data_IF_056755046113
#
_entry.id   IF_056755046113
#
_cell.length_a   1.000
_cell.length_b   1.000
_cell.length_c   1.000
_cell.angle_alpha   90.00
_cell.angle_beta   90.00
_cell.angle_gamma   90.00
#
_symmetry.space_group_name_H-M   'P 1'
#
loop_
_entity.id
_entity.type
_entity.pdbx_description
1 polymer ?
#
# COMPACT_ATOMS: atom_id res chain seq x y z
N UNK A 1 -18.03 -3.58 6.59
CA UNK A 1 -18.94 -4.59 5.53
C UNK A 1 -19.26 -4.75 4.11
N UNK A 2 -19.43 -3.85 3.15
CA UNK A 2 -19.47 -3.74 2.40
C UNK A 2 -18.43 -3.71 1.51
N UNK A 3 -17.04 -2.89 1.65
CA UNK A 3 -16.31 -3.11 0.83
C UNK A 3 -15.50 -4.62 0.52
N UNK A 4 -15.74 -5.66 1.69
CA UNK A 4 -15.23 -6.87 1.81
C UNK A 4 -16.68 -7.81 0.93
N UNK A 5 -17.59 -7.54 1.08
CA UNK A 5 -18.65 -8.22 0.25
C UNK A 5 -18.52 -7.66 -1.60
N UNK A 6 -18.20 -6.38 -1.67
CA UNK A 6 -17.72 -6.06 -2.73
C UNK A 6 -16.55 -6.64 -3.69
N UNK A 7 -15.25 -6.78 -2.56
CA UNK A 7 -14.53 -7.64 -3.23
C UNK A 7 -14.41 -9.19 -3.36
N UNK A 8 -15.16 -9.54 -2.58
CA UNK A 8 -14.95 -11.32 -2.18
C UNK A 8 -16.40 -11.46 -2.71
N UNK A 9 -17.00 -11.57 -4.28
CA UNK A 9 -17.96 -11.71 -4.34
C UNK A 9 -17.98 -12.99 -5.00
N UNK A 10 -18.01 -13.89 -4.16
CA UNK A 10 -17.99 -15.30 -4.91
C UNK A 10 -18.01 -16.61 -3.92
N UNK A 11 -18.53 -17.70 -3.89
CA UNK A 11 -18.50 -18.95 -2.91
C UNK A 11 -16.56 -19.09 -2.06
N UNK A 12 -17.27 -18.84 -1.21
CA UNK A 12 -15.90 -19.43 -0.49
C UNK A 12 -15.35 -20.92 -0.50
N UNK A 13 -16.29 -21.78 -1.09
CA UNK A 13 -15.24 -22.77 -1.38
C UNK A 13 -14.48 -22.95 -2.56
N UNK A 14 -15.08 -22.03 -3.29
CA UNK A 14 -14.39 -21.38 -4.77
C UNK A 14 -12.37 -21.47 -4.55
N UNK A 15 -11.81 -22.30 -5.09
CA UNK A 15 -10.59 -21.98 -4.66
C UNK A 15 -9.76 -20.60 -5.37
N UNK A 16 -9.96 -19.77 -6.27
CA UNK A 16 -10.18 -18.48 -6.98
C UNK A 16 -10.53 -17.76 -5.89
N UNK A 17 -11.47 -17.96 -5.25
CA UNK A 17 -12.07 -16.82 -4.20
C UNK A 17 -11.06 -17.44 -3.00
N UNK A 18 -11.16 -18.53 -2.53
CA UNK A 18 -9.85 -18.61 -1.31
C UNK A 18 -8.81 -17.65 -1.59
N UNK A 19 -8.04 -17.84 -2.71
CA UNK A 19 -6.78 -17.06 -3.57
C UNK A 19 -6.84 -15.79 -3.16
N UNK A 20 -8.06 -15.35 -3.97
CA UNK A 20 -8.48 -13.90 -4.02
C UNK A 20 -8.42 -13.36 -2.21
N UNK A 21 -8.74 -13.89 -1.30
CA UNK A 21 -9.11 -13.75 0.25
C UNK A 21 -7.34 -13.28 0.93
N UNK A 22 -6.93 -14.98 0.27
CA UNK A 22 -5.57 -14.57 0.87
C UNK A 22 -4.73 -13.62 0.43
N UNK A 23 -4.65 -13.55 -0.94
CA UNK A 23 -3.74 -12.31 -1.70
C UNK A 23 -4.16 -10.87 -0.89
N UNK A 24 -5.63 -10.62 -0.72
CA UNK A 24 -5.93 -9.20 0.06
C UNK A 24 -5.30 -8.91 1.16
N UNK A 25 -5.59 -10.01 2.05
CA UNK A 25 -5.12 -10.42 3.79
C UNK A 25 -4.10 -10.27 3.56
N UNK A 26 -3.20 -11.36 3.28
CA UNK A 26 -1.57 -11.30 3.86
C UNK A 26 -0.70 -10.78 2.99
N UNK A 27 -0.08 -9.98 4.19
CA UNK A 27 1.32 -9.12 3.51
C UNK A 27 2.42 -10.19 3.08
N UNK A 28 2.48 -11.16 3.93
CA UNK A 28 3.96 -11.80 3.54
C UNK A 28 3.96 -13.29 4.51
N UNK A 29 3.95 -14.64 4.00
CA UNK A 29 4.23 -16.33 4.39
C UNK A 29 6.00 -16.20 4.82
N UNK A 30 6.35 -16.46 5.44
CA UNK A 30 7.89 -16.99 5.77
C UNK A 30 8.00 -18.26 6.64
N UNK A 31 8.33 -19.10 5.99
CA UNK A 31 8.29 -20.58 6.61
C UNK A 31 9.81 -20.59 7.20
N UNK A 32 10.01 -21.14 8.34
CA UNK A 32 10.98 -21.46 9.02
C UNK A 32 11.05 -22.86 9.38
N UNK A 33 11.96 -23.58 10.29
CA UNK A 33 12.14 -25.03 10.34
C UNK A 33 11.12 -25.93 11.30
N UNK A 34 10.67 -24.43 12.13
CA UNK A 34 9.68 -25.26 12.69
C UNK A 34 8.62 -24.28 13.22
N UNK A 35 8.60 -22.98 12.69
CA UNK A 35 7.47 -22.06 12.22
C UNK A 35 6.81 -21.62 10.97
N UNK A 36 5.67 -21.24 11.05
CA UNK A 36 5.48 -20.36 9.63
C UNK A 36 5.13 -18.97 10.32
N UNK A 37 5.69 -17.80 9.87
CA UNK A 37 5.35 -16.65 10.02
C UNK A 37 4.64 -15.90 9.32
N UNK A 38 3.04 -15.19 9.42
CA UNK A 38 2.45 -14.40 8.53
C UNK A 38 2.29 -13.29 8.82
N UNK A 39 2.39 -12.28 8.41
CA UNK A 39 2.16 -11.00 8.22
C UNK A 39 0.78 -10.60 7.51
N UNK A 40 0.09 -9.73 8.14
CA UNK A 40 -1.29 -8.96 7.39
C UNK A 40 -1.33 -8.03 7.00
N UNK A 41 -2.05 -7.26 5.51
CA UNK A 41 -1.60 -5.89 5.36
C UNK A 41 -2.35 -4.74 6.41
N UNK A 42 -3.27 -5.20 7.22
CA UNK A 42 -3.96 -4.70 8.71
C UNK A 42 -2.59 -4.47 10.07
N UNK A 43 -2.35 -3.78 10.52
CA UNK A 43 -1.80 -3.68 11.77
C UNK A 43 -3.00 -3.47 12.94
N UNK A 44 -3.34 -4.55 13.90
CA UNK A 44 -4.66 -4.85 14.78
C UNK A 44 -4.65 -3.28 15.72
N UNK A 45 -3.42 -2.70 15.64
CA UNK A 45 -3.31 -1.53 15.83
C UNK A 45 -3.67 -0.13 15.28
N UNK A 46 -5.51 -0.21 15.62
CA UNK A 46 -5.81 0.76 15.31
C UNK A 46 -5.31 1.78 16.59
N UNK A 47 -4.26 2.22 16.68
CA UNK A 47 -4.01 3.05 17.19
C UNK A 47 -4.64 4.25 16.02
N UNK A 48 -6.02 4.95 17.19
CA UNK A 48 -6.78 5.77 16.68
C UNK A 48 -5.97 6.77 17.29
N UNK A 49 -5.26 7.30 16.08
CA UNK A 49 -4.44 8.27 16.44
C UNK A 49 -5.45 9.47 16.43
N UNK A 50 -5.37 9.94 17.77
CA UNK A 50 -6.59 11.07 18.26
C UNK A 50 -5.89 12.04 17.80
N UNK A 51 -6.57 12.43 16.75
CA UNK A 51 -6.11 13.97 15.70
C UNK A 51 -6.68 15.04 17.15
N UNK A 52 -5.84 14.98 17.42
CA UNK A 52 -6.15 16.47 18.78
C UNK A 52 -5.63 17.82 18.07
N UNK A 53 -6.15 18.87 17.85
CA UNK A 53 -6.43 19.69 17.08
C UNK A 53 -4.89 20.65 17.09
N UNK A 54 -3.58 20.18 17.80
CA UNK A 54 -2.82 20.59 18.11
C UNK A 54 -1.65 19.94 17.37
N UNK A 55 -2.03 18.54 16.65
CA UNK A 55 -1.27 17.80 16.15
C UNK A 55 -1.87 18.10 14.16
N UNK A 56 -2.85 19.00 13.91
CA UNK A 56 -3.61 19.32 13.34
C UNK A 56 -2.76 20.95 12.46
N UNK A 57 -2.27 21.39 13.82
CA UNK A 57 -1.76 22.64 13.89
C UNK A 57 -0.41 22.49 13.50
N UNK A 58 0.19 21.74 14.01
CA UNK A 58 1.67 21.50 13.83
C UNK A 58 1.20 21.05 12.43
N UNK A 59 0.73 19.90 11.46
CA UNK A 59 0.92 19.88 10.34
C UNK A 59 0.31 20.82 9.24
N UNK A 60 -0.72 21.86 9.57
CA UNK A 60 -0.45 23.02 8.66
C UNK A 60 0.46 23.56 8.50
N UNK A 61 1.26 23.94 10.14
CA UNK A 61 2.39 24.22 10.18
C UNK A 61 3.50 23.96 9.21
N UNK A 62 3.75 22.64 9.30
CA UNK A 62 5.20 21.92 8.13
C UNK A 62 4.43 22.17 7.02
N UNK A 63 3.32 22.02 6.74
CA UNK A 63 3.14 22.03 5.31
C UNK A 63 3.07 23.46 5.22
N UNK A 64 2.69 24.43 5.65
CA UNK A 64 3.07 26.08 5.13
C UNK A 64 4.77 26.11 5.39
N UNK A 65 5.71 25.40 5.53
CA UNK A 65 6.58 26.00 6.32
C UNK A 65 7.58 24.91 4.75
N UNK A 66 7.02 23.94 4.53
CA UNK A 66 7.50 23.27 3.12
C UNK A 66 7.35 23.82 1.77
N UNK A 67 6.98 25.10 1.60
CA UNK A 67 7.15 25.53 0.29
C UNK A 67 8.71 25.99 -0.34
N UNK A 68 9.05 25.48 0.18
CA UNK A 68 10.71 26.36 0.30
C UNK A 68 11.80 24.79 -0.59
N UNK A 69 11.01 23.57 -0.17
CA UNK A 69 11.99 22.39 -0.84
C UNK A 69 10.80 21.97 -2.05
N UNK A 70 9.94 22.31 -2.64
CA UNK A 70 9.98 21.66 -4.30
C UNK A 70 11.14 21.45 -5.02
N UNK A 71 11.62 20.04 -4.88
CA UNK A 71 12.31 19.67 -6.39
C UNK A 71 11.69 17.86 -6.64
N UNK A 72 10.38 18.54 -6.59
CA UNK A 72 9.39 17.22 -7.09
C UNK A 72 10.21 17.10 -8.49
N UNK A 73 11.13 16.56 -8.96
CA UNK A 73 11.77 16.43 -10.56
C UNK A 73 10.62 14.99 -10.88
N UNK A 74 9.31 15.35 -11.43
CA UNK A 74 8.88 14.72 -12.58
C UNK A 74 9.59 14.94 -13.75
N UNK A 75 10.20 14.30 -14.09
CA UNK A 75 10.75 13.41 -15.20
C UNK A 75 11.68 12.48 -15.60
N UNK A 76 11.43 11.48 -16.14
CA UNK A 76 11.99 10.78 -16.86
C UNK A 76 11.28 10.44 -18.73
N UNK A 77 11.23 11.45 -19.15
CA UNK A 77 10.62 11.06 -20.75
C UNK A 77 10.33 9.44 -20.96
N UNK A 78 9.14 9.40 -21.65
CA UNK A 78 9.03 8.75 -23.17
C UNK A 78 9.72 9.44 -24.25
N UNK A 79 11.23 8.84 -24.26
CA UNK A 79 12.24 9.50 -25.27
C UNK A 79 12.23 7.79 -26.24
N UNK A 80 10.69 7.98 -27.18
CA UNK A 80 10.79 7.32 -28.93
C UNK A 80 11.93 8.05 -29.56
N UNK A 81 12.83 7.34 -29.08
CA UNK A 81 14.14 7.35 -30.44
C UNK A 81 14.85 6.02 -30.73
N UNK A 82 14.38 5.19 -31.44
CA UNK A 82 14.74 4.19 -32.00
C UNK A 82 15.74 2.83 -31.63
N UNK A 83 15.31 1.99 -32.52
CA UNK A 83 16.21 0.95 -31.74
C UNK A 83 17.65 1.01 -32.08
N UNK A 84 18.80 0.44 -31.81
CA UNK A 84 19.60 0.30 -31.93
C UNK A 84 20.70 -0.33 -32.85
N UNK A 85 21.48 0.51 -33.92
CA UNK A 85 21.93 0.03 -35.03
C UNK A 85 22.99 -0.97 -34.75
N UNK A 86 23.09 -1.98 -35.18
CA UNK A 86 23.85 -3.15 -34.94
C UNK A 86 25.09 -2.41 -36.18
N UNK A 87 26.58 -2.51 -35.17
CA UNK A 87 27.56 -2.36 -35.55
C UNK A 87 28.30 -3.25 -35.93
#
# INVERSE_FOLDING_TARGET
MEYFRSVIKGDIDDVATKKAVVATFIREVILYPDKVLITFNFADTYEHYETTKDKIKEIEKLSQNNETDSIFTMSSNILELSPPKKT
#
